data_IF_894586607031
#
_entry.id   IF_894586607031
#
_cell.length_a   1.000
_cell.length_b   1.000
_cell.length_c   1.000
_cell.angle_alpha   90.00
_cell.angle_beta   90.00
_cell.angle_gamma   90.00
#
_symmetry.space_group_name_H-M   'P 1'
#
loop_
_entity.id
_entity.type
_entity.pdbx_description
1 polymer ?
#
# COMPACT_ATOMS: atom_id res chain seq x y z
N UNK A 1 32.08 33.52 9.08
CA UNK A 1 31.79 33.14 10.42
C UNK A 1 30.70 33.24 10.51
N UNK A 2 29.39 32.73 10.23
CA UNK A 2 28.14 33.09 10.65
C UNK A 2 27.99 32.27 11.60
N UNK A 3 27.34 31.78 12.87
CA UNK A 3 27.62 31.07 13.45
C UNK A 3 25.66 30.00 13.65
N UNK A 4 25.90 28.42 13.32
CA UNK A 4 25.02 27.93 13.72
C UNK A 4 24.08 28.02 14.91
N UNK A 5 22.88 28.48 15.01
CA UNK A 5 21.87 28.36 15.84
C UNK A 5 21.60 26.66 16.08
N UNK A 6 22.40 26.30 16.97
CA UNK A 6 22.02 24.93 17.46
C UNK A 6 20.06 24.78 17.51
N UNK A 7 19.64 24.36 17.13
CA UNK A 7 18.27 23.47 17.13
C UNK A 7 18.66 22.53 18.95
N UNK A 8 18.43 23.25 19.76
CA UNK A 8 18.15 22.67 20.73
C UNK A 8 17.61 20.99 21.05
N UNK A 9 17.88 19.57 21.03
CA UNK A 9 17.63 19.07 21.56
C UNK A 9 16.98 18.67 22.27
N UNK A 10 15.51 18.56 22.48
CA UNK A 10 14.91 17.96 23.88
C UNK A 10 14.70 17.14 23.62
N UNK A 11 15.81 16.77 24.81
CA UNK A 11 15.96 15.01 25.41
C UNK A 11 14.76 14.59 25.74
N UNK A 12 14.13 13.58 25.83
CA UNK A 12 12.84 12.84 26.92
C UNK A 12 11.94 12.16 26.55
N UNK A 13 11.87 10.94 25.60
CA UNK A 13 11.02 10.44 25.55
C UNK A 13 11.64 9.05 24.68
N UNK A 14 11.93 8.14 26.29
CA UNK A 14 11.62 6.85 26.31
C UNK A 14 11.67 5.93 24.87
N UNK A 15 12.95 5.32 24.62
CA UNK A 15 13.09 4.47 23.53
C UNK A 15 13.01 2.76 23.69
N UNK A 16 11.79 2.13 24.28
CA UNK A 16 11.50 1.19 25.21
C UNK A 16 11.95 0.26 23.50
N UNK A 17 12.94 -0.67 24.00
CA UNK A 17 13.65 -1.57 23.11
C UNK A 17 12.60 -2.53 22.74
N UNK A 18 12.12 -2.99 21.59
CA UNK A 18 11.40 -4.73 21.35
C UNK A 18 12.32 -5.41 21.37
N UNK A 19 11.37 -6.75 21.48
CA UNK A 19 12.93 -8.04 21.23
C UNK A 19 13.10 -8.08 19.64
N UNK A 20 14.16 -8.89 19.35
CA UNK A 20 14.26 -8.56 17.73
C UNK A 20 13.37 -9.64 16.96
N UNK A 21 12.96 -8.70 15.92
CA UNK A 21 12.48 -8.76 14.48
C UNK A 21 10.67 -8.15 15.40
N UNK A 22 10.44 -7.45 16.39
CA UNK A 22 9.42 -6.54 16.63
C UNK A 22 9.82 -5.21 17.23
N UNK A 23 9.51 -4.23 16.75
CA UNK A 23 9.44 -2.82 16.75
C UNK A 23 8.23 -2.21 17.41
N UNK A 24 8.75 -0.85 18.26
CA UNK A 24 7.81 0.12 19.45
C UNK A 24 6.79 0.51 18.14
N UNK A 25 5.76 0.38 18.58
CA UNK A 25 4.37 1.29 17.99
C UNK A 25 4.34 2.21 18.95
N UNK A 26 4.72 3.92 18.82
CA UNK A 26 4.35 4.54 19.99
C UNK A 26 2.59 4.97 20.16
N UNK A 27 2.27 5.38 20.88
CA UNK A 27 1.73 5.21 21.63
C UNK A 27 0.80 6.42 21.10
N UNK A 28 -0.87 6.34 20.51
CA UNK A 28 -1.44 7.06 19.20
C UNK A 28 -2.95 6.90 19.59
N UNK A 29 -3.74 7.64 18.89
CA UNK A 29 -5.17 7.86 18.86
C UNK A 29 -5.94 6.98 17.97
N UNK A 30 -6.85 6.35 18.41
CA UNK A 30 -7.56 5.64 17.17
C UNK A 30 -8.86 6.02 17.07
N UNK A 31 -9.77 6.05 16.03
CA UNK A 31 -10.88 5.97 15.81
C UNK A 31 -11.74 4.65 15.88
N UNK A 32 -13.12 4.43 16.85
CA UNK A 32 -13.46 3.19 16.98
C UNK A 32 -15.11 3.77 16.68
N UNK A 33 -15.58 2.44 16.81
CA UNK A 33 -17.08 2.28 16.77
C UNK A 33 -17.50 1.11 17.78
N UNK A 34 -18.75 1.81 18.56
CA UNK A 34 -18.81 0.55 19.66
C UNK A 34 -19.73 -0.33 18.89
N UNK A 35 -20.25 -0.96 20.11
CA UNK A 35 -21.34 -2.67 19.48
C UNK A 35 -22.90 -1.63 19.21
N UNK A 36 -22.91 -0.35 19.70
CA UNK A 36 -24.06 0.28 19.31
C UNK A 36 -24.35 1.51 18.65
N UNK A 37 -23.17 1.19 17.87
CA UNK A 37 -22.43 3.02 16.66
C UNK A 37 -22.09 3.78 17.04
N UNK A 38 -21.71 4.04 17.87
CA UNK A 38 -21.48 5.29 18.48
C UNK A 38 -19.80 5.25 18.50
N UNK A 39 -18.89 6.26 17.37
CA UNK A 39 -17.86 6.57 17.99
C UNK A 39 -17.18 7.05 18.59
N UNK A 40 -16.00 6.61 19.08
CA UNK A 40 -15.12 7.37 20.16
C UNK A 40 -13.54 7.20 20.06
N UNK A 41 -12.77 7.94 20.39
CA UNK A 41 -11.01 7.98 20.42
C UNK A 41 -10.38 7.43 20.88
N UNK A 42 -9.94 5.95 20.95
CA UNK A 42 -9.25 5.11 21.81
C UNK A 42 -8.40 5.74 21.85
N UNK A 43 -7.64 5.87 23.48
CA UNK A 43 -5.88 5.73 23.02
C UNK A 43 -5.48 4.83 23.68
N UNK A 44 -4.77 4.54 22.80
CA UNK A 44 -3.80 3.17 22.42
C UNK A 44 -2.20 3.54 23.15
N UNK A 45 -1.85 2.60 23.76
CA UNK A 45 -0.71 2.54 24.68
C UNK A 45 0.33 1.98 23.96
N UNK A 46 1.80 2.65 23.36
CA UNK A 46 2.48 1.74 23.11
C UNK A 46 2.59 0.19 23.10
N UNK A 47 3.40 -0.34 21.87
CA UNK A 47 3.03 -1.69 22.32
C UNK A 47 4.40 -2.25 21.21
N UNK A 48 5.01 -3.74 21.50
CA UNK A 48 5.79 -4.08 20.47
C UNK A 48 4.61 -4.83 19.68
N UNK A 49 5.06 -4.70 17.90
CA UNK A 49 4.19 -5.66 16.63
C UNK A 49 5.46 -5.68 16.01
N UNK A 50 4.84 -6.63 14.87
CA UNK A 50 5.76 -7.81 14.15
C UNK A 50 5.44 -6.85 12.86
N UNK A 51 4.98 -6.28 12.66
CA UNK A 51 4.43 -5.75 10.97
C UNK A 51 3.74 -4.21 10.51
N UNK A 52 4.68 -3.35 11.42
CA UNK A 52 4.28 -1.76 11.32
C UNK A 52 5.54 -1.37 11.29
N UNK A 53 6.63 -1.30 12.36
CA UNK A 53 7.55 -0.01 12.38
C UNK A 53 8.19 0.03 11.60
N UNK A 54 8.68 -1.00 10.58
CA UNK A 54 9.36 -1.04 9.23
C UNK A 54 8.41 0.27 8.49
N UNK A 55 7.22 -0.38 8.22
CA UNK A 55 6.60 0.44 7.08
C UNK A 55 6.10 2.20 7.90
N UNK A 56 6.12 1.92 9.48
CA UNK A 56 6.46 3.64 9.59
C UNK A 56 7.39 4.37 9.62
N UNK A 57 8.46 3.82 9.52
CA UNK A 57 9.87 4.54 8.89
C UNK A 57 10.05 4.39 7.91
N UNK A 58 9.37 3.56 6.86
CA UNK A 58 9.18 3.32 5.52
C UNK A 58 8.43 5.27 5.00
N UNK A 59 7.09 5.19 5.86
CA UNK A 59 6.36 6.18 5.61
C UNK A 59 7.21 7.48 5.72
N UNK A 60 7.57 7.15 7.01
CA UNK A 60 8.79 8.79 7.65
C UNK A 60 9.37 9.00 6.67
N UNK A 61 10.00 8.36 5.51
CA UNK A 61 11.15 8.60 4.69
C UNK A 61 10.72 8.97 3.52
N UNK A 62 9.57 8.60 3.27
CA UNK A 62 9.12 9.04 2.09
C UNK A 62 8.11 9.99 2.42
N UNK A 63 7.79 10.56 3.15
CA UNK A 63 6.88 11.29 3.67
C UNK A 63 5.55 11.16 2.82
N UNK A 64 5.09 9.91 3.30
CA UNK A 64 3.41 9.73 2.72
C UNK A 64 3.04 9.36 3.97
N UNK A 65 1.76 9.65 4.10
CA UNK A 65 0.60 9.01 5.35
C UNK A 65 0.54 7.68 5.16
N UNK A 66 0.49 7.22 6.39
CA UNK A 66 0.46 5.99 6.73
C UNK A 66 -0.41 4.80 5.95
N UNK A 67 -1.78 5.33 5.86
CA UNK A 67 -2.43 4.76 4.93
C UNK A 67 -2.18 4.88 3.33
N UNK A 68 -1.54 5.82 2.90
CA UNK A 68 -1.37 5.88 2.06
C UNK A 68 0.30 4.77 1.28
N UNK A 69 1.08 5.12 2.08
CA UNK A 69 1.72 3.91 2.24
C UNK A 69 2.02 2.87 1.67
N UNK A 70 0.51 1.99 2.13
CA UNK A 70 -0.05 0.52 2.01
C UNK A 70 -0.08 0.42 0.60
N UNK A 71 -1.39 1.90 0.45
CA UNK A 71 -1.36 1.64 -1.54
C UNK A 71 -0.19 1.72 -2.32
N UNK A 72 0.99 2.35 -1.85
CA UNK A 72 2.18 2.25 -2.73
C UNK A 72 2.77 0.67 -2.51
N UNK A 73 3.08 0.92 -1.46
CA UNK A 73 3.61 -1.15 -1.38
C UNK A 73 2.65 -2.37 -2.35
N UNK A 74 1.08 -1.90 -1.67
CA UNK A 74 0.40 -2.87 -3.04
C UNK A 74 0.81 -2.87 -4.44
N UNK A 75 1.30 -1.02 -4.75
CA UNK A 75 1.29 -1.34 -6.32
C UNK A 75 2.64 -1.91 -6.87
N UNK A 76 3.87 -1.74 -5.65
CA UNK A 76 5.26 -2.38 -5.90
C UNK A 76 5.15 -4.09 -6.07
N UNK A 77 3.99 -4.24 -4.95
CA UNK A 77 4.30 -5.68 -4.94
C UNK A 77 3.54 -6.52 -5.52
N UNK A 78 2.33 -5.93 -5.99
CA UNK A 78 1.32 -6.67 -7.52
C UNK A 78 2.10 -6.03 -8.77
N UNK A 79 2.11 -4.94 -9.27
CA UNK A 79 2.97 -4.64 -10.67
C UNK A 79 3.96 -3.45 -10.51
N UNK A 80 4.87 -3.83 -9.74
CA UNK A 80 6.43 -3.26 -9.67
C UNK A 80 7.03 -3.59 -11.12
N UNK A 81 6.78 -5.14 -11.69
CA UNK A 81 7.72 -5.61 -13.06
C UNK A 81 6.73 -4.91 -14.06
N UNK A 82 5.53 -4.33 -14.27
CA UNK A 82 4.49 -3.91 -15.01
C UNK A 82 4.81 -2.56 -15.98
N UNK A 83 3.93 -2.24 -17.08
CA UNK A 83 3.91 -1.35 -17.77
C UNK A 83 3.14 0.04 -16.90
N UNK A 84 3.42 1.32 -17.67
CA UNK A 84 2.34 2.18 -16.87
C UNK A 84 1.05 1.89 -16.95
N UNK A 85 0.09 1.80 -17.64
CA UNK A 85 -0.82 1.49 -17.85
C UNK A 85 -1.47 0.28 -16.78
N UNK A 86 -0.60 -0.81 -16.94
CA UNK A 86 -1.15 -1.73 -16.39
C UNK A 86 -0.82 -1.61 -14.38
N UNK A 87 0.25 -0.52 -14.59
CA UNK A 87 -0.02 -0.08 -12.43
C UNK A 87 -0.75 1.01 -12.56
N UNK A 88 -1.52 1.80 -13.68
CA UNK A 88 -2.20 2.44 -13.72
C UNK A 88 -3.82 1.90 -13.06
N UNK A 89 -4.11 1.15 -14.03
CA UNK A 89 -5.12 0.25 -13.76
C UNK A 89 -5.16 -0.48 -12.41
N UNK A 90 -4.63 -0.78 -11.83
CA UNK A 90 -4.45 -1.53 -10.27
C UNK A 90 -4.53 -0.39 -9.34
N UNK A 91 -3.90 0.19 -9.51
CA UNK A 91 -4.27 1.39 -8.51
C UNK A 91 -5.95 2.24 -8.84
N UNK A 92 -6.17 1.88 -10.31
CA UNK A 92 -7.94 2.34 -9.91
C UNK A 92 -8.75 1.61 -9.35
N UNK A 93 -7.93 -0.05 -9.33
CA UNK A 93 -9.25 -1.23 -8.81
C UNK A 93 -8.66 -0.72 -7.34
N UNK A 94 -7.70 -0.34 -6.48
CA UNK A 94 -7.20 0.01 -5.51
C UNK A 94 -8.31 1.28 -4.97
N UNK A 95 -8.28 2.11 -5.51
CA UNK A 95 -9.35 3.35 -5.20
C UNK A 95 -10.66 3.26 -5.41
N UNK A 96 -10.98 2.20 -6.44
CA UNK A 96 -12.53 1.91 -7.00
C UNK A 96 -12.72 1.30 -5.34
N UNK A 97 -12.32 0.27 -4.69
CA UNK A 97 -13.08 -0.30 -3.99
C UNK A 97 -12.70 0.70 -2.42
N UNK A 98 -12.27 1.64 -2.75
CA UNK A 98 -12.29 2.43 -1.16
C UNK A 98 -13.42 3.19 -1.27
N UNK A 99 -13.93 3.57 -2.76
CA UNK A 99 -15.09 4.34 -3.35
C UNK A 99 -16.25 3.76 -2.83
N UNK A 100 -16.49 2.50 -3.50
CA UNK A 100 -17.38 1.24 -2.90
C UNK A 100 -17.86 0.89 -1.49
N UNK A 101 -16.63 1.17 -1.22
CA UNK A 101 -16.30 0.53 0.96
C UNK A 101 -16.14 -0.70 0.66
N UNK A 102 -15.85 -1.89 -0.37
CA UNK A 102 -15.97 -3.04 -0.42
C UNK A 102 -14.03 -3.28 0.03
N UNK A 103 -14.19 -4.49 1.06
CA UNK A 103 -13.11 -5.15 1.65
C UNK A 103 -12.70 -3.86 3.18
N UNK A 104 -13.00 -2.91 2.81
CA UNK A 104 -12.81 -1.80 3.84
C UNK A 104 -12.82 -0.48 3.97
N UNK A 105 -12.32 0.49 4.62
CA UNK A 105 -12.88 1.70 5.04
C UNK A 105 -11.45 2.84 4.68
N UNK A 106 -10.66 2.11 4.59
CA UNK A 106 -8.98 2.74 4.48
C UNK A 106 -8.54 1.88 3.62
N UNK A 107 -7.31 2.52 2.47
CA UNK A 107 -6.72 1.66 1.55
C UNK A 107 -5.55 0.82 2.37
N UNK A 108 -4.73 1.13 3.60
CA UNK A 108 -4.31 -0.35 4.59
C UNK A 108 -5.39 -1.39 4.92
N UNK A 109 -6.59 -1.16 5.13
CA UNK A 109 -7.53 -2.31 5.47
C UNK A 109 -8.30 -2.87 4.46
N UNK A 110 -8.14 -2.30 2.58
CA UNK A 110 -8.34 -2.98 1.55
C UNK A 110 -7.49 -3.95 1.21
N UNK A 111 -6.46 -3.32 1.50
CA UNK A 111 -4.87 -4.08 0.75
C UNK A 111 -4.54 -5.08 1.58
N UNK A 112 -4.93 -5.05 2.74
CA UNK A 112 -4.64 -5.96 3.57
C UNK A 112 -5.64 -7.31 4.03
N UNK A 113 -6.74 -7.02 3.20
CA UNK A 113 -7.81 -7.85 3.29
C UNK A 113 -7.41 -9.04 2.93
N UNK A 114 -7.21 -10.35 3.46
CA UNK A 114 -6.95 -11.53 3.24
C UNK A 114 -7.08 -11.88 2.06
N UNK A 115 -5.94 -12.36 1.18
CA UNK A 115 -6.20 -13.00 0.09
C UNK A 115 -6.57 -12.13 -1.47
N UNK A 116 -6.55 -10.63 -1.22
CA UNK A 116 -7.00 -9.97 -1.78
C UNK A 116 -6.00 -9.56 -2.63
N UNK A 117 -4.80 -9.10 -2.18
CA UNK A 117 -3.45 -8.79 -3.10
C UNK A 117 -2.33 -10.06 -2.25
N UNK A 118 -1.53 -11.19 -3.56
CA UNK A 118 -0.63 -12.18 -2.54
C UNK A 118 0.65 -11.77 -2.06
N UNK A 119 0.70 -10.40 -2.65
CA UNK A 119 2.14 -9.93 -1.89
C UNK A 119 2.16 -9.55 -0.33
N UNK A 120 0.86 -9.71 0.16
CA UNK A 120 0.83 -9.98 1.14
C UNK A 120 0.58 -11.06 2.24
N UNK A 121 0.95 -12.48 1.34
CA UNK A 121 1.36 -13.51 1.76
C UNK A 121 2.58 -13.66 2.13
N UNK A 122 2.68 -13.87 3.84
CA UNK A 122 4.61 -14.13 4.16
C UNK A 122 4.88 -15.67 3.34
N UNK A 123 4.33 -16.44 2.60
CA UNK A 123 5.05 -16.75 1.44
C UNK A 123 5.36 -16.85 0.04
N UNK A 124 4.88 -15.47 -0.10
CA UNK A 124 4.89 -14.65 -1.17
C UNK A 124 6.60 -14.21 -1.26
N UNK A 125 7.10 -15.08 -2.68
CA UNK A 125 8.28 -13.84 -2.80
C UNK A 125 8.63 -12.21 -2.69
N UNK A 126 7.58 -11.63 -2.98
CA UNK A 126 7.55 -10.33 -3.01
C UNK A 126 7.29 -9.48 -1.58
N UNK A 127 6.30 -10.68 -0.88
CA UNK A 127 6.26 -10.19 0.86
C UNK A 127 7.62 -9.70 1.21
N UNK A 128 9.14 -10.16 1.03
CA UNK A 128 10.06 -10.04 1.47
C UNK A 128 10.23 -8.50 0.97
N UNK A 129 10.02 -8.27 -0.19
CA UNK A 129 10.44 -7.31 -0.75
C UNK A 129 10.01 -6.10 -0.36
N UNK A 130 8.49 -6.07 0.14
CA UNK A 130 8.12 -5.01 0.80
C UNK A 130 8.47 -4.31 1.99
N UNK A 131 9.67 -5.29 2.70
CA UNK A 131 10.24 -4.95 3.66
C UNK A 131 11.29 -3.63 3.75
N UNK A 132 11.64 -3.52 2.24
CA UNK A 132 12.94 -2.56 1.78
C UNK A 132 12.46 -2.00 0.54
N UNK A 133 11.41 -1.50 0.04
CA UNK A 133 11.02 -0.82 -1.29
C UNK A 133 12.08 -0.15 -2.02
N UNK A 134 12.23 -0.59 -3.08
CA UNK A 134 13.40 0.20 -3.73
C UNK A 134 14.82 -0.13 -3.68
N UNK A 135 15.02 -1.15 -2.87
CA UNK A 135 16.19 -1.43 -2.11
C UNK A 135 16.90 -2.81 -2.00
N UNK A 136 15.81 -3.56 -3.33
CA UNK A 136 16.11 -5.00 -2.75
C UNK A 136 17.17 -5.63 -3.99
N UNK A 137 17.95 -4.72 -5.15
CA UNK A 137 18.95 -5.24 -6.18
C UNK A 137 20.01 -5.82 -5.26
N UNK A 138 20.70 -6.99 -6.12
CA UNK A 138 21.88 -7.47 -5.60
C UNK A 138 23.02 -6.61 -6.42
N UNK A 139 22.85 -6.49 -7.73
CA UNK A 139 23.87 -5.95 -8.55
C UNK A 139 23.37 -4.32 -8.97
N UNK A 140 24.31 -3.25 -9.38
CA UNK A 140 24.33 -1.78 -9.19
C UNK A 140 23.50 -1.83 -10.24
N UNK A 141 23.06 -2.53 -11.41
CA UNK A 141 21.54 -2.80 -12.32
C UNK A 141 20.26 -2.60 -11.59
N UNK A 142 20.41 -4.02 -10.56
CA UNK A 142 19.18 -4.41 -10.23
C UNK A 142 18.79 -2.88 -9.48
N UNK A 143 19.94 -2.70 -8.23
CA UNK A 143 19.25 -1.80 -7.64
C UNK A 143 18.80 -0.11 -8.31
N UNK A 144 19.50 0.11 -9.08
CA UNK A 144 18.59 1.08 -9.63
C UNK A 144 17.60 0.90 -10.54
N UNK A 145 17.40 -0.26 -10.86
CA UNK A 145 15.92 -0.76 -11.47
C UNK A 145 14.87 -0.22 -10.44
N UNK A 146 15.20 -1.09 -9.11
CA UNK A 146 14.32 -1.38 -7.86
C UNK A 146 13.92 -0.14 -7.43
N UNK A 147 15.12 0.37 -7.36
CA UNK A 147 14.81 2.29 -6.98
C UNK A 147 13.59 3.24 -7.89
N UNK A 148 14.10 2.63 -9.14
CA UNK A 148 12.99 3.23 -10.62
C UNK A 148 11.61 3.02 -10.15
N UNK A 149 11.41 1.76 -10.08
CA UNK A 149 10.15 1.14 -9.68
C UNK A 149 9.17 1.52 -8.79
N UNK A 150 10.02 1.63 -7.52
CA UNK A 150 9.45 2.17 -6.61
C UNK A 150 9.12 3.74 -7.28
N UNK A 151 9.91 4.66 -7.51
CA UNK A 151 9.61 5.66 -8.06
C UNK A 151 8.12 5.91 -8.37
N UNK A 152 8.27 5.28 -9.87
CA UNK A 152 6.99 4.54 -10.70
C UNK A 152 5.89 4.22 -9.44
N UNK A 153 5.97 3.74 -9.11
CA UNK A 153 4.91 3.46 -7.88
C UNK A 153 4.44 4.36 -6.88
N UNK A 154 5.30 5.54 -6.94
CA UNK A 154 4.65 6.48 -6.07
C UNK A 154 4.43 7.37 -7.16
N UNK A 155 4.74 7.73 -8.03
CA UNK A 155 4.20 8.48 -8.89
C UNK A 155 2.53 8.25 -9.34
N UNK A 156 2.62 6.75 -9.99
CA UNK A 156 1.18 6.37 -10.10
C UNK A 156 0.45 6.02 -9.07
N UNK A 157 0.93 6.25 -8.16
CA UNK A 157 -0.16 6.34 -6.11
C UNK A 157 -0.56 8.35 -6.56
N UNK A 158 0.20 8.73 -7.10
CA UNK A 158 0.11 10.34 -6.69
C UNK A 158 -1.17 11.11 -8.02
N UNK A 159 -0.60 10.17 -9.64
CA UNK A 159 -1.84 10.54 -10.37
C UNK A 159 -3.05 9.67 -9.77
N UNK A 160 -3.45 8.69 -9.86
CA UNK A 160 -4.32 7.87 -9.48
C UNK A 160 -4.86 8.50 -8.10
N UNK A 161 -4.52 8.81 -7.02
CA UNK A 161 -4.85 9.43 -6.01
C UNK A 161 -5.73 10.89 -6.10
N UNK A 162 -4.72 11.43 -6.92
CA UNK A 162 -5.53 13.54 -7.34
C UNK A 162 -6.47 13.75 -8.70
N UNK A 163 -6.28 12.54 -9.58
CA UNK A 163 -7.54 12.03 -10.80
C UNK A 163 -8.54 11.98 -10.22
N UNK A 164 -9.74 12.89 -11.33
CA UNK A 164 -11.15 12.91 -11.14
C UNK A 164 -11.48 11.49 -11.33
N UNK A 165 -12.38 11.51 -11.06
CA UNK A 165 -13.49 10.27 -11.84
C UNK A 165 -13.41 9.91 -13.45
N UNK A 166 -13.61 10.95 -13.73
CA UNK A 166 -13.73 11.58 -15.19
C UNK A 166 -12.40 10.42 -15.66
N UNK A 167 -11.07 10.14 -15.10
CA UNK A 167 -9.97 9.74 -15.62
C UNK A 167 -9.82 7.74 -15.67
N UNK A 168 -10.76 7.71 -15.10
CA UNK A 168 -10.89 6.00 -14.34
C UNK A 168 -11.81 5.18 -15.52
N UNK A 169 -10.46 4.45 -16.51
CA UNK A 169 -10.65 3.44 -17.38
C UNK A 169 -11.62 2.71 -17.04
N UNK A 170 -11.65 2.37 -15.63
CA UNK A 170 -12.82 0.98 -15.42
C UNK A 170 -13.28 1.85 -14.07
N UNK A 171 -14.10 2.38 -14.07
CA UNK A 171 -14.78 3.19 -13.41
C UNK A 171 -15.85 1.93 -12.92
N UNK A 172 -15.70 1.70 -11.12
CA UNK A 172 -16.47 0.58 -9.98
C UNK A 172 -15.58 -0.84 -10.39
N UNK A 173 -14.72 -1.04 -11.01
CA UNK A 173 -14.25 -2.30 -11.37
C UNK A 173 -13.64 -2.49 -9.86
N UNK A 174 -13.79 -3.56 -8.87
CA UNK A 174 -13.12 -3.93 -7.49
C UNK A 174 -12.34 -5.04 -7.96
N UNK A 175 -12.25 -5.98 -9.05
CA UNK A 175 -11.75 -7.34 -9.49
C UNK A 175 -10.84 -7.72 -10.63
N UNK A 176 -9.55 -7.88 -10.17
CA UNK A 176 -8.99 -8.36 -11.47
C UNK A 176 -8.22 -9.94 -11.19
N UNK A 177 -7.83 -10.63 -12.02
CA UNK A 177 -6.93 -11.21 -11.92
C UNK A 177 -5.86 -11.53 -12.98
N UNK A 178 -4.65 -12.39 -13.04
CA UNK A 178 -3.79 -12.58 -14.01
C UNK A 178 -3.51 -14.11 -14.49
N UNK A 179 -3.07 -14.37 -15.32
CA UNK A 179 -3.10 -15.63 -16.18
C UNK A 179 -4.64 -15.98 -16.05
N UNK A 180 -5.08 -17.81 -16.53
CA UNK A 180 -6.49 -18.18 -16.98
C UNK A 180 -7.28 -17.59 -16.29
N UNK A 181 -8.65 -17.29 -17.14
CA UNK A 181 -10.01 -17.24 -16.04
C UNK A 181 -10.44 -18.43 -15.89
N UNK A 182 -10.55 -18.35 -14.20
CA UNK A 182 -11.35 -19.30 -13.23
C UNK A 182 -12.66 -19.35 -13.82
N UNK A 183 -13.23 -20.50 -13.77
CA UNK A 183 -14.19 -20.96 -14.55
C UNK A 183 -15.50 -19.81 -14.00
N UNK A 184 -15.63 -19.17 -12.31
CA UNK A 184 -16.15 -18.21 -11.79
C UNK A 184 -16.26 -16.93 -12.63
N UNK A 185 -15.63 -16.51 -13.77
CA UNK A 185 -15.27 -15.14 -14.37
C UNK A 185 -15.39 -15.74 -16.03
N UNK A 186 -14.78 -16.89 -16.44
CA UNK A 186 -14.87 -16.95 -17.90
C UNK A 186 -15.60 -16.56 -19.06
N UNK A 187 -17.30 -16.13 -18.44
CA UNK A 187 -17.69 -15.13 -19.75
C UNK A 187 -18.05 -13.07 -18.90
N UNK A 188 -17.39 -13.29 -17.57
CA UNK A 188 -17.61 -11.80 -16.93
C UNK A 188 -16.27 -10.81 -16.74
N UNK A 189 -14.99 -11.45 -17.30
CA UNK A 189 -14.26 -10.31 -17.89
C UNK A 189 -13.92 -9.71 -19.14
N UNK A 190 -13.20 -8.29 -18.96
CA UNK A 190 -13.01 -8.04 -20.17
C UNK A 190 -11.23 -7.77 -20.12
N UNK A 191 -10.78 -6.67 -20.81
CA UNK A 191 -9.31 -6.62 -21.16
C UNK A 191 -8.91 -5.18 -21.33
N UNK A 192 -8.03 -4.39 -20.92
CA UNK A 192 -7.55 -3.26 -21.37
C UNK A 192 -6.87 -2.91 -22.64
N UNK A 193 -6.95 -2.01 -23.19
CA UNK A 193 -5.49 -1.77 -24.40
C UNK A 193 -4.35 -1.78 -23.41
N UNK A 194 -3.31 -2.31 -23.68
CA UNK A 194 -1.87 -1.91 -23.07
C UNK A 194 -1.67 -2.15 -21.86
N UNK A 195 -2.79 -3.39 -21.18
CA UNK A 195 -2.38 -4.50 -20.21
C UNK A 195 -2.58 -5.56 -20.38
N UNK A 196 -1.35 -5.93 -20.53
CA UNK A 196 -1.15 -7.33 -21.13
C UNK A 196 -1.64 -8.69 -19.86
N UNK A 197 -1.32 -8.28 -19.09
CA UNK A 197 -1.23 -9.55 -17.90
C UNK A 197 -2.46 -9.15 -16.81
N UNK A 198 -3.42 -8.42 -16.85
CA UNK A 198 -4.29 -8.50 -16.03
C UNK A 198 -5.60 -8.52 -16.66
N UNK A 199 -6.94 -9.31 -16.31
CA UNK A 199 -8.02 -9.12 -16.81
C UNK A 199 -9.07 -8.19 -15.80
N UNK A 200 -10.07 -7.81 -15.87
CA UNK A 200 -11.15 -7.20 -14.84
C UNK A 200 -12.24 -7.49 -14.91
N UNK A 201 -12.72 -7.41 -13.96
CA UNK A 201 -14.48 -7.93 -13.82
C UNK A 201 -15.12 -6.65 -12.84
N UNK A 202 -16.05 -6.54 -14.02
CA UNK A 202 -17.00 -5.64 -13.15
C UNK A 202 -18.22 -7.10 -12.80
N UNK A 203 -18.54 -6.61 -11.23
CA UNK A 203 -19.40 -7.42 -10.45
C UNK A 203 -20.76 -6.32 -10.56
N UNK A 204 -21.68 -6.63 -10.61
CA UNK A 204 -23.20 -6.22 -10.34
C UNK A 204 -23.12 -6.35 -8.61
N UNK A 205 -22.68 -5.32 -7.87
CA UNK A 205 -23.19 -5.30 -6.77
C UNK A 205 -23.24 -3.60 -6.30
#
# INVERSE_FOLDING_TARGET
MQQHTSRQDIAGENTQSCPDGKYWVRPHKRRRVSKNGKTYTENVKGYCCCYHGAYQDIAAEEHLPFDHLFFVLTLYGEARGENAASRQAIAWVIRNRLTKKIFGDSYRSIVLKPLQFSCWRKNDPNYKMLQHPGKNGKSEYEKQSDQQAWQRCKETFREVFNAPESENPIPQVCHYFSGPPQHRYQEKFFDLPDVPHFHFVKLDK
#
